data_IF_819117677230
#
_entry.id   IF_819117677230
#
_cell.length_a   1.000
_cell.length_b   1.000
_cell.length_c   1.000
_cell.angle_alpha   90.00
_cell.angle_beta   90.00
_cell.angle_gamma   90.00
#
_symmetry.space_group_name_H-M   'P 1'
#
loop_
_entity.id
_entity.type
_entity.pdbx_description
1 polymer ?
#
# COMPACT_ATOMS: atom_id res chain seq x y z
N UNK A 1 -9.00 -8.47 23.68
CA UNK A 1 -9.31 -9.87 23.11
C UNK A 1 -10.11 -10.70 23.04
N UNK A 2 -10.08 -11.26 24.35
CA UNK A 2 -11.34 -12.63 24.37
C UNK A 2 -12.50 -12.00 24.63
N UNK A 3 -13.06 -10.58 24.96
CA UNK A 3 -14.13 -10.22 25.13
C UNK A 3 -14.88 -9.63 23.11
N UNK A 4 -13.94 -9.66 22.36
CA UNK A 4 -13.80 -9.27 21.32
C UNK A 4 -14.31 -10.56 20.45
N UNK A 5 -13.22 -11.59 20.54
CA UNK A 5 -13.61 -12.53 19.99
C UNK A 5 -14.65 -13.64 20.71
N UNK A 6 -15.56 -13.07 21.62
CA UNK A 6 -16.49 -14.05 22.41
C UNK A 6 -17.47 -13.34 21.82
N UNK A 7 -17.69 -12.18 21.62
CA UNK A 7 -18.71 -11.22 20.79
C UNK A 7 -18.42 -11.39 19.61
N UNK A 8 -17.72 -11.85 19.07
CA UNK A 8 -17.69 -11.35 17.88
C UNK A 8 -18.63 -13.03 16.85
N UNK A 9 -17.90 -14.28 17.87
CA UNK A 9 -18.52 -15.64 18.08
C UNK A 9 -19.94 -15.27 17.97
N UNK A 10 -20.26 -15.22 19.03
CA UNK A 10 -21.54 -15.04 19.53
C UNK A 10 -22.45 -14.61 18.94
N UNK A 11 -22.54 -13.24 17.96
CA UNK A 11 -22.59 -12.66 17.43
C UNK A 11 -22.96 -13.43 15.89
N UNK A 12 -22.08 -13.91 15.50
CA UNK A 12 -22.09 -14.64 14.41
C UNK A 12 -22.65 -15.83 14.39
N UNK A 13 -22.74 -16.41 15.17
CA UNK A 13 -23.43 -17.74 15.83
C UNK A 13 -25.04 -18.03 16.20
N UNK A 14 -25.38 -16.49 16.34
CA UNK A 14 -26.63 -15.89 16.75
C UNK A 14 -27.12 -15.37 15.32
N UNK A 15 -26.50 -14.88 14.41
CA UNK A 15 -26.96 -14.64 13.19
C UNK A 15 -27.48 -15.67 12.48
N UNK A 16 -26.51 -16.58 12.24
CA UNK A 16 -26.51 -18.27 11.30
C UNK A 16 -27.90 -18.67 11.90
N UNK A 17 -27.96 -18.91 13.88
CA UNK A 17 -29.03 -19.86 14.12
C UNK A 17 -30.57 -19.14 13.98
N UNK A 18 -30.30 -17.36 13.96
CA UNK A 18 -31.12 -17.13 13.43
C UNK A 18 -31.61 -17.32 11.97
N UNK A 19 -30.29 -17.62 10.85
CA UNK A 19 -31.10 -17.57 9.86
C UNK A 19 -31.62 -19.23 9.37
N UNK A 20 -30.80 -19.92 10.07
CA UNK A 20 -31.39 -21.25 10.24
C UNK A 20 -33.22 -21.84 10.81
N UNK A 21 -33.11 -21.07 12.07
CA UNK A 21 -34.57 -20.68 12.68
C UNK A 21 -35.41 -20.13 11.93
N UNK A 22 -35.18 -18.87 11.45
CA UNK A 22 -36.13 -18.34 10.21
C UNK A 22 -36.93 -19.77 9.07
N UNK A 23 -35.18 -20.11 8.26
CA UNK A 23 -36.09 -21.03 7.32
C UNK A 23 -36.28 -22.34 7.65
N UNK A 24 -36.10 -22.83 9.12
CA UNK A 24 -36.83 -24.27 9.07
C UNK A 24 -37.66 -24.46 10.17
N UNK A 25 -38.35 -23.33 10.69
CA UNK A 25 -39.32 -23.12 11.63
C UNK A 25 -40.64 -22.85 10.85
N UNK A 26 -41.45 -23.68 10.86
CA UNK A 26 -42.70 -23.85 10.06
C UNK A 26 -43.90 -22.72 10.19
N UNK A 27 -43.54 -21.98 11.92
CA UNK A 27 -44.33 -20.83 11.81
C UNK A 27 -43.83 -19.68 11.16
N UNK A 28 -42.62 -19.24 11.18
CA UNK A 28 -41.80 -18.66 10.46
C UNK A 28 -41.21 -18.38 8.74
N UNK A 29 -41.35 -19.64 8.43
CA UNK A 29 -41.37 -19.94 6.68
C UNK A 29 -41.98 -19.06 6.12
N UNK A 30 -43.26 -19.20 6.31
CA UNK A 30 -44.50 -18.04 5.29
C UNK A 30 -43.82 -16.56 5.25
N UNK A 31 -43.72 -16.41 6.50
CA UNK A 31 -43.15 -14.45 6.79
C UNK A 31 -41.87 -13.99 5.97
N UNK A 32 -40.64 -15.72 5.96
CA UNK A 32 -39.24 -15.17 5.05
C UNK A 32 -40.16 -15.64 4.00
N UNK A 33 -40.73 -15.97 3.32
CA UNK A 33 -41.35 -16.08 1.86
C UNK A 33 -41.59 -15.07 1.28
N UNK A 34 -42.50 -14.37 2.08
CA UNK A 34 -43.30 -12.96 2.03
C UNK A 34 -41.94 -11.92 2.20
N UNK A 35 -41.15 -11.54 3.02
CA UNK A 35 -39.68 -11.21 2.88
C UNK A 35 -39.22 -11.31 1.59
N UNK A 36 -38.88 -12.25 0.91
CA UNK A 36 -38.14 -12.69 -0.06
C UNK A 36 -39.05 -12.00 -1.33
N UNK A 37 -40.21 -12.19 -1.51
CA UNK A 37 -41.47 -11.36 -2.52
C UNK A 37 -41.09 -10.04 -2.34
N UNK A 38 -41.23 -9.51 -1.32
CA UNK A 38 -40.75 -7.93 -1.10
C UNK A 38 -39.44 -7.68 -1.37
N UNK A 39 -38.10 -8.15 -1.29
CA UNK A 39 -36.92 -7.97 -2.12
C UNK A 39 -36.97 -8.51 -3.45
N UNK A 40 -37.35 -9.28 -3.87
CA UNK A 40 -37.66 -8.96 -5.27
C UNK A 40 -38.42 -8.08 -6.32
N UNK A 41 -39.26 -7.81 -5.45
CA UNK A 41 -40.54 -6.86 -6.04
C UNK A 41 -39.40 -4.96 -5.70
N UNK A 42 -38.38 -5.23 -5.11
CA UNK A 42 -37.68 -3.69 -4.74
C UNK A 42 -36.63 -3.58 -6.09
N UNK A 43 -36.15 -5.38 -6.07
CA UNK A 43 -35.16 -5.21 -7.28
C UNK A 43 -36.17 -4.83 -8.86
N UNK A 44 -36.88 -5.52 -8.73
CA UNK A 44 -37.57 -5.22 -9.99
C UNK A 44 -38.36 -3.86 -10.29
N UNK A 45 -38.96 -3.13 -9.01
CA UNK A 45 -39.31 -1.78 -9.20
C UNK A 45 -37.72 -0.83 -9.15
N UNK A 46 -36.42 -1.09 -8.92
CA UNK A 46 -35.30 -0.43 -9.54
C UNK A 46 -34.89 -0.29 -10.54
N UNK A 47 -35.05 -2.07 -11.33
CA UNK A 47 -34.49 -1.90 -12.88
C UNK A 47 -35.56 -1.24 -13.14
N UNK A 48 -36.87 -1.53 -13.08
CA UNK A 48 -38.09 -0.81 -13.83
C UNK A 48 -37.55 0.97 -14.07
N UNK A 49 -37.22 1.56 -13.04
CA UNK A 49 -37.18 2.56 -12.09
C UNK A 49 -35.97 3.11 -13.24
N UNK A 50 -34.57 2.28 -13.41
CA UNK A 50 -33.84 2.45 -14.43
C UNK A 50 -33.84 2.88 -15.91
N UNK A 51 -34.88 1.67 -16.33
CA UNK A 51 -35.66 2.08 -17.55
C UNK A 51 -36.29 2.89 -17.94
N UNK A 52 -36.97 3.49 -16.94
CA UNK A 52 -38.05 4.67 -17.33
C UNK A 52 -37.12 5.63 -16.75
N UNK A 53 -36.18 5.81 -15.99
CA UNK A 53 -35.08 7.41 -16.34
C UNK A 53 -34.51 7.31 -17.56
N UNK A 54 -34.40 5.78 -18.06
CA UNK A 54 -33.05 5.96 -19.48
C UNK A 54 -34.64 6.78 -20.48
N UNK A 55 -35.81 5.86 -20.32
CA UNK A 55 -36.64 6.28 -21.58
C UNK A 55 -37.19 8.14 -21.34
N UNK A 56 -37.12 8.03 -20.35
CA UNK A 56 -37.48 9.61 -19.78
C UNK A 56 -36.53 10.68 -20.40
N UNK A 57 -35.40 10.26 -20.07
CA UNK A 57 -34.21 11.31 -20.39
C UNK A 57 -34.20 11.13 -21.94
N UNK A 58 -34.18 10.22 -22.39
CA UNK A 58 -34.33 10.12 -23.93
C UNK A 58 -35.04 10.81 -24.71
N UNK A 59 -36.91 10.38 -24.48
CA UNK A 59 -37.91 11.71 -24.72
C UNK A 59 -38.11 12.88 -24.23
N UNK A 60 -37.64 13.51 -23.30
CA UNK A 60 -38.06 14.70 -22.66
C UNK A 60 -36.58 15.40 -22.80
N UNK A 61 -35.58 14.80 -23.10
CA UNK A 61 -34.16 16.10 -23.28
C UNK A 61 -34.10 15.82 -24.52
N UNK A 62 -33.11 17.07 -25.14
CA UNK A 62 -32.69 16.95 -26.42
C UNK A 62 -31.48 18.02 -25.87
N UNK A 63 -30.16 17.35 -26.05
CA UNK A 63 -29.16 17.40 -24.76
C UNK A 63 -29.20 18.29 -23.34
N UNK A 64 -29.29 19.55 -23.94
CA UNK A 64 -29.41 20.19 -22.80
C UNK A 64 -30.42 20.95 -22.18
N UNK A 65 -31.14 20.69 -23.13
CA UNK A 65 -32.97 21.50 -23.45
C UNK A 65 -33.79 20.83 -22.84
N UNK A 66 -34.79 20.97 -22.30
CA UNK A 66 -36.08 20.59 -22.06
C UNK A 66 -37.14 19.97 -23.05
N UNK A 67 -37.39 19.60 -23.80
CA UNK A 67 -38.42 19.90 -25.39
C UNK A 67 -39.60 19.56 -25.06
N UNK A 68 -40.09 19.08 -23.98
CA UNK A 68 -41.89 18.94 -23.42
C UNK A 68 -41.59 19.07 -21.56
N UNK A 69 -41.60 20.45 -21.29
CA UNK A 69 -41.36 21.03 -19.90
C UNK A 69 -42.88 20.24 -18.89
N UNK A 70 -43.74 20.55 -19.57
CA UNK A 70 -44.78 19.67 -19.05
C UNK A 70 -44.91 18.44 -17.91
N UNK A 71 -44.54 17.11 -19.43
CA UNK A 71 -44.55 16.15 -18.95
C UNK A 71 -42.93 15.70 -18.45
N UNK A 72 -41.48 16.68 -18.56
CA UNK A 72 -40.63 16.75 -17.71
C UNK A 72 -41.09 16.89 -16.53
N UNK A 73 -41.75 17.95 -15.76
CA UNK A 73 -42.05 18.11 -14.88
C UNK A 73 -42.97 17.21 -13.58
N UNK A 74 -43.72 16.37 -14.89
CA UNK A 74 -44.49 15.37 -14.07
C UNK A 74 -43.64 13.97 -14.16
N UNK A 75 -43.07 13.60 -14.72
CA UNK A 75 -42.15 12.62 -14.78
C UNK A 75 -41.35 12.67 -13.67
N UNK A 76 -40.65 13.96 -13.56
CA UNK A 76 -39.38 14.22 -11.81
C UNK A 76 -40.14 14.51 -10.69
N UNK A 77 -41.12 14.80 -10.63
CA UNK A 77 -42.12 14.58 -9.42
C UNK A 77 -42.59 13.09 -9.35
N UNK A 78 -42.80 12.05 -10.18
CA UNK A 78 -43.42 10.93 -10.07
C UNK A 78 -42.11 9.84 -9.57
N UNK A 79 -41.00 10.75 -10.04
CA UNK A 79 -39.33 9.72 -10.16
C UNK A 79 -38.89 10.16 -8.67
N UNK A 80 -38.83 11.17 -8.35
CA UNK A 80 -38.85 11.87 -6.94
C UNK A 80 -39.69 11.19 -5.91
N UNK A 81 -40.86 11.35 -6.15
CA UNK A 81 -41.50 10.33 -4.98
C UNK A 81 -41.27 8.75 -5.32
N UNK A 82 -40.86 8.01 -6.01
CA UNK A 82 -40.26 6.51 -6.03
C UNK A 82 -38.87 6.61 -5.58
N UNK A 83 -37.87 8.28 -5.48
CA UNK A 83 -36.29 8.29 -4.54
C UNK A 83 -36.72 8.29 -3.40
N UNK A 84 -37.94 8.78 -2.69
CA UNK A 84 -38.25 8.56 -1.10
C UNK A 84 -38.37 7.42 -0.55
N UNK A 85 -38.89 6.86 -1.46
CA UNK A 85 -39.31 5.22 -0.93
C UNK A 85 -38.28 4.33 -0.90
N UNK A 86 -36.84 4.93 -1.92
CA UNK A 86 -35.84 4.30 -2.17
C UNK A 86 -34.99 4.56 -0.74
N UNK A 87 -35.00 6.09 -0.83
CA UNK A 87 -33.61 6.29 0.20
C UNK A 87 -34.27 5.91 1.82
N UNK A 88 -35.43 5.37 1.89
CA UNK A 88 -36.10 5.06 3.44
C UNK A 88 -34.69 3.57 3.21
N UNK A 89 -34.95 2.83 2.42
CA UNK A 89 -34.80 1.65 2.12
C UNK A 89 -33.39 1.44 2.26
N UNK A 90 -32.51 2.38 1.49
CA UNK A 90 -30.74 2.71 1.51
C UNK A 90 -30.67 3.04 3.02
N UNK A 91 -31.11 3.61 3.79
CA UNK A 91 -30.94 4.23 5.24
C UNK A 91 -30.76 3.17 5.88
N UNK A 92 -32.06 2.57 5.93
CA UNK A 92 -31.97 0.63 7.03
C UNK A 92 -30.81 0.21 6.08
N UNK A 93 -30.60 -0.20 5.47
CA UNK A 93 -29.40 -1.27 4.63
C UNK A 93 -28.15 -0.36 5.38
N UNK A 94 -27.83 1.03 5.26
CA UNK A 94 -26.70 1.58 5.91
C UNK A 94 -26.43 0.94 6.85
N UNK A 95 -27.88 1.39 7.86
CA UNK A 95 -27.60 1.41 9.50
C UNK A 95 -27.53 -0.28 9.67
N UNK A 96 -28.27 -1.23 8.97
CA UNK A 96 -27.21 -2.67 9.00
C UNK A 96 -25.78 -2.88 8.63
N UNK A 97 -25.51 -2.38 7.19
CA UNK A 97 -24.03 -2.58 7.41
C UNK A 97 -23.06 -1.89 7.79
N UNK A 98 -23.53 -0.64 9.20
CA UNK A 98 -22.65 -0.19 10.01
C UNK A 98 -22.78 -0.80 10.69
N UNK A 99 -23.69 -1.65 11.61
CA UNK A 99 -24.47 -2.53 12.99
C UNK A 99 -22.99 -4.01 12.88
N UNK A 100 -23.06 -4.14 11.31
CA UNK A 100 -22.25 -5.62 10.86
C UNK A 100 -20.52 -5.00 10.97
N UNK A 101 -20.36 -4.00 10.01
CA UNK A 101 -19.10 -3.12 10.27
C UNK A 101 -18.63 -3.27 12.41
N UNK A 102 -19.26 -2.66 12.58
CA UNK A 102 -19.10 -2.31 14.27
C UNK A 102 -19.03 -3.50 14.74
N UNK A 103 -19.91 -4.41 14.73
CA UNK A 103 -19.94 -5.74 15.32
C UNK A 103 -18.25 -6.94 14.92
N UNK A 104 -18.20 -6.41 13.42
CA UNK A 104 -17.01 -6.94 13.28
C UNK A 104 -15.54 -6.30 13.43
N UNK A 105 -15.52 -4.78 13.33
CA UNK A 105 -14.41 -4.38 14.49
C UNK A 105 -14.31 -4.57 15.85
N UNK A 106 -15.99 -4.82 16.70
CA UNK A 106 -15.38 -5.31 18.19
C UNK A 106 -14.33 -5.96 18.52
N UNK A 107 -13.62 -5.37 19.25
CA UNK A 107 -11.95 -6.20 19.70
C UNK A 107 -11.15 -5.63 19.35
N UNK A 108 -10.81 -4.87 17.56
CA UNK A 108 -10.17 -4.11 16.98
C UNK A 108 -9.41 -3.49 17.97
N UNK A 109 -8.22 -2.82 18.78
CA UNK A 109 -8.03 -1.71 19.58
C UNK A 109 -6.94 -0.64 18.92
N UNK A 110 -6.98 -1.06 17.21
CA UNK A 110 -6.35 0.02 16.58
C UNK A 110 -6.82 0.62 15.73
N UNK A 111 -8.25 0.82 15.61
CA UNK A 111 -8.95 1.35 14.81
C UNK A 111 -10.29 1.95 15.43
N UNK A 112 -10.54 3.54 15.54
CA UNK A 112 -11.44 4.00 16.21
C UNK A 112 -12.92 3.38 15.62
N UNK A 113 -13.69 3.36 16.20
CA UNK A 113 -15.10 3.20 15.84
C UNK A 113 -16.05 4.27 15.03
N UNK A 114 -15.71 5.05 16.18
CA UNK A 114 -16.27 6.69 16.02
C UNK A 114 -15.61 7.40 15.05
N UNK A 115 -16.01 8.18 14.58
CA UNK A 115 -15.59 9.32 13.69
C UNK A 115 -15.45 10.54 14.76
N UNK A 116 -14.10 11.33 14.65
CA UNK A 116 -13.48 12.14 15.73
C UNK A 116 -14.11 13.31 16.29
N UNK A 117 -15.05 13.32 15.31
CA UNK A 117 -16.16 14.39 15.54
C UNK A 117 -17.73 14.00 16.34
N UNK A 118 -17.72 12.45 16.50
CA UNK A 118 -19.12 11.59 16.89
C UNK A 118 -18.21 10.86 18.49
N UNK A 119 -17.01 10.96 18.32
CA UNK A 119 -16.73 10.10 19.54
C UNK A 119 -16.47 11.33 20.62
N UNK A 120 -16.18 12.33 20.60
CA UNK A 120 -15.96 13.62 21.64
C UNK A 120 -17.34 14.23 22.18
N UNK A 121 -18.14 13.89 23.30
CA UNK A 121 -18.94 14.16 24.04
C UNK A 121 -18.64 15.28 24.99
N UNK A 122 -18.48 16.45 24.22
CA UNK A 122 -17.77 17.11 25.57
C UNK A 122 -16.42 16.78 26.12
N UNK A 123 -15.80 17.31 27.27
CA UNK A 123 -14.75 16.20 27.36
C UNK A 123 -14.36 15.01 27.23
N UNK A 124 -15.73 14.26 27.02
CA UNK A 124 -15.03 12.62 27.03
C UNK A 124 -15.05 12.14 26.19
N UNK A 125 -14.54 11.73 25.74
CA UNK A 125 -13.87 11.01 24.76
C UNK A 125 -14.62 9.44 24.84
N UNK A 126 -15.49 9.15 24.14
CA UNK A 126 -16.30 7.60 24.14
C UNK A 126 -15.13 6.81 23.45
N UNK A 127 -14.49 6.41 22.70
CA UNK A 127 -13.22 5.30 21.91
C UNK A 127 -12.45 6.45 22.44
N UNK A 128 -11.45 6.06 24.03
CA UNK A 128 -10.47 6.83 24.12
C UNK A 128 -9.04 4.90 23.96
N UNK A 129 -8.95 4.41 23.58
CA UNK A 129 -8.73 3.36 23.22
C UNK A 129 -7.41 2.92 21.99
N UNK A 130 -7.89 3.75 21.01
CA UNK A 130 -7.22 3.65 19.66
C UNK A 130 -5.81 4.93 19.99
N UNK A 131 -6.42 5.77 21.00
CA UNK A 131 -5.31 6.98 21.30
C UNK A 131 -4.65 6.63 22.08
N UNK A 132 -4.91 5.72 23.19
CA UNK A 132 -3.82 5.44 24.04
C UNK A 132 -2.94 4.11 23.32
N UNK A 133 -3.54 3.52 22.53
CA UNK A 133 -3.04 2.14 21.82
C UNK A 133 -1.94 2.94 20.81
N UNK A 134 -2.29 4.16 20.37
CA UNK A 134 -1.18 4.66 19.45
C UNK A 134 -0.48 5.59 19.66
N UNK A 135 -0.36 6.13 21.47
CA UNK A 135 0.72 7.12 21.90
C UNK A 135 1.22 5.49 22.79
N UNK A 136 0.97 4.91 22.97
CA UNK A 136 2.03 3.64 23.58
C UNK A 136 2.90 3.04 22.40
N UNK A 137 2.42 2.64 20.99
CA UNK A 137 2.88 2.80 20.08
C UNK A 137 3.92 3.60 19.89
N UNK A 138 3.94 5.14 19.60
CA UNK A 138 4.75 6.22 19.69
C UNK A 138 5.78 5.79 20.53
N UNK A 139 5.65 5.55 22.01
CA UNK A 139 6.40 5.28 22.93
C UNK A 139 7.36 4.06 22.86
N UNK A 140 7.10 3.07 22.45
CA UNK A 140 7.69 2.16 22.40
C UNK A 140 8.56 2.30 21.25
N UNK A 141 8.23 2.58 20.07
CA UNK A 141 9.26 3.83 18.45
C UNK A 141 10.37 4.42 19.38
N UNK A 142 9.81 5.38 19.76
CA UNK A 142 10.72 6.12 20.29
C UNK A 142 11.71 6.01 21.34
N UNK A 143 11.35 4.95 21.77
CA UNK A 143 12.66 3.87 22.86
C UNK A 143 12.94 2.61 22.33
N UNK A 144 12.77 2.32 21.49
CA UNK A 144 13.35 1.12 20.93
C UNK A 144 13.31 1.32 19.51
N UNK A 145 13.88 2.25 18.79
CA UNK A 145 13.87 2.32 17.70
C UNK A 145 14.91 1.43 16.69
N UNK A 146 14.42 0.50 15.66
CA UNK A 146 15.29 -0.80 15.35
C UNK A 146 16.90 0.04 15.00
N UNK A 147 16.64 1.51 14.39
CA UNK A 147 18.16 2.23 13.64
C UNK A 147 19.22 2.47 14.72
N UNK A 148 17.73 3.17 15.68
CA UNK A 148 18.68 3.97 17.30
C UNK A 148 20.14 2.33 17.87
N UNK A 149 19.07 1.60 18.27
CA UNK A 149 19.45 0.19 18.83
C UNK A 149 20.75 -0.13 18.33
N UNK A 150 20.66 -0.94 16.56
CA UNK A 150 21.64 -0.92 16.02
C UNK A 150 22.64 -0.06 15.95
N UNK A 151 22.15 0.86 15.41
CA UNK A 151 23.55 1.94 15.71
C UNK A 151 24.63 2.39 17.15
N UNK A 152 23.47 2.39 18.17
CA UNK A 152 24.21 1.74 19.40
C UNK A 152 25.18 0.63 19.85
N UNK A 153 25.09 -0.12 18.78
CA UNK A 153 25.33 -1.99 19.10
C UNK A 153 27.02 -1.68 18.42
N UNK A 154 26.53 -1.36 17.13
CA UNK A 154 28.10 -0.46 16.36
C UNK A 154 28.89 0.37 16.67
N UNK A 155 28.44 1.66 17.92
CA UNK A 155 29.20 2.02 18.47
C UNK A 155 30.05 1.31 19.47
N UNK A 156 29.38 0.32 19.86
CA UNK A 156 29.41 -0.21 21.05
C UNK A 156 30.94 -1.58 20.34
N UNK A 157 30.03 -1.65 19.65
CA UNK A 157 31.63 -2.86 19.17
C UNK A 157 32.84 -2.32 17.84
N UNK A 158 32.81 -1.02 18.02
CA UNK A 158 33.70 0.12 17.77
C UNK A 158 34.29 0.02 18.71
N UNK A 159 33.73 0.40 20.01
CA UNK A 159 34.80 0.35 21.68
C UNK A 159 35.46 -0.89 21.53
N UNK A 160 34.44 -2.33 21.73
CA UNK A 160 35.30 -3.65 22.23
C UNK A 160 36.22 -3.52 21.38
N UNK A 161 36.26 -3.50 19.83
CA UNK A 161 37.07 -3.82 19.08
C UNK A 161 38.59 -2.87 18.82
N UNK A 162 38.51 -1.53 19.11
CA UNK A 162 39.31 -0.68 19.10
C UNK A 162 39.57 -0.18 17.54
N UNK A 163 40.99 -0.30 17.28
CA UNK A 163 41.36 -0.06 16.13
C UNK A 163 41.18 -1.05 14.91
N UNK A 164 41.00 -2.45 15.60
CA UNK A 164 40.45 -3.42 14.76
C UNK A 164 38.90 -3.27 14.41
N UNK A 165 37.91 -2.54 14.04
CA UNK A 165 37.00 -2.56 13.57
C UNK A 165 37.13 -1.79 12.06
N UNK A 166 37.77 -0.83 12.13
CA UNK A 166 37.80 -0.43 10.76
C UNK A 166 38.94 -1.33 9.97
N UNK A 167 38.90 -2.50 10.15
CA UNK A 167 39.25 -3.72 9.08
C UNK A 167 38.59 -3.69 8.08
N UNK A 168 39.17 -5.02 6.89
CA UNK A 168 38.48 -4.93 5.74
C UNK A 168 37.26 -5.96 6.20
N UNK A 169 37.17 -6.56 7.31
CA UNK A 169 36.01 -7.57 7.43
C UNK A 169 35.17 -6.78 8.46
N UNK A 170 34.84 -5.27 9.46
CA UNK A 170 34.44 -4.55 9.75
C UNK A 170 34.11 -3.49 8.57
N UNK A 171 34.41 -3.49 7.04
CA UNK A 171 33.97 -2.66 6.46
C UNK A 171 32.49 -3.61 5.95
N UNK A 172 32.28 -5.11 5.36
CA UNK A 172 31.15 -5.47 5.17
C UNK A 172 30.24 -5.59 6.48
N UNK A 173 30.68 -5.22 7.79
CA UNK A 173 29.45 -4.91 8.74
C UNK A 173 29.56 -3.88 8.44
N UNK A 174 29.58 -2.56 8.10
CA UNK A 174 29.68 -1.20 7.67
C UNK A 174 28.57 -1.34 6.27
N UNK A 175 28.62 -1.81 5.82
CA UNK A 175 27.93 -2.26 3.99
C UNK A 175 26.82 -2.75 4.52
N UNK A 176 26.39 -4.03 4.99
CA UNK A 176 25.11 -4.32 5.90
C UNK A 176 24.45 -3.18 6.12
N UNK A 177 25.10 -2.14 7.37
CA UNK A 177 24.40 -1.18 7.99
C UNK A 177 23.64 -0.18 7.00
N UNK A 178 24.67 0.09 6.18
CA UNK A 178 24.45 1.39 4.96
C UNK A 178 23.28 0.90 4.21
N UNK A 179 23.34 -0.22 3.78
CA UNK A 179 22.23 -1.46 3.47
C UNK A 179 20.58 -1.51 4.02
N UNK A 180 20.91 -1.40 5.41
CA UNK A 180 19.42 -1.54 5.99
C UNK A 180 19.17 -0.81 6.52
N UNK A 181 20.10 0.85 6.70
CA UNK A 181 19.53 1.86 7.04
C UNK A 181 19.15 2.83 6.06
N UNK A 182 19.81 3.13 4.76
CA UNK A 182 19.63 3.92 3.85
C UNK A 182 19.91 3.08 2.28
N UNK A 183 18.70 2.36 2.39
CA UNK A 183 18.43 1.44 1.13
C UNK A 183 18.43 2.45 -0.46
N UNK A 184 18.45 3.94 -0.19
CA UNK A 184 18.16 4.78 -1.18
C UNK A 184 19.62 5.16 -1.74
N UNK A 185 20.67 5.41 -0.78
CA UNK A 185 22.10 5.40 -1.11
C UNK A 185 22.75 4.29 -1.78
N UNK A 186 22.32 3.41 -2.44
CA UNK A 186 22.40 2.52 -3.09
C UNK A 186 22.34 2.68 -4.65
N UNK A 187 21.68 3.82 -4.95
CA UNK A 187 21.15 4.37 -6.22
C UNK A 187 22.22 5.74 -6.35
N UNK A 188 22.82 5.98 -5.08
CA UNK A 188 23.73 7.24 -5.16
C UNK A 188 25.71 6.52 -4.62
N UNK A 189 25.46 5.27 -4.55
CA UNK A 189 26.45 5.32 -4.75
C UNK A 189 27.98 5.25 -5.37
N UNK A 190 28.34 6.22 -5.99
CA UNK A 190 29.35 6.10 -6.99
C UNK A 190 29.88 5.32 -7.47
N UNK A 191 29.35 4.48 -8.50
CA UNK A 191 30.70 3.49 -9.14
C UNK A 191 31.20 3.90 -9.70
N UNK A 192 32.73 3.62 -9.14
CA UNK A 192 33.67 4.15 -9.85
C UNK A 192 34.22 3.60 -10.61
N UNK A 193 33.46 3.76 -11.92
CA UNK A 193 34.05 3.39 -13.37
C UNK A 193 33.86 2.06 -14.12
N UNK A 194 33.80 1.36 -12.97
CA UNK A 194 33.49 -0.46 -13.76
C UNK A 194 32.16 -0.77 -13.75
N UNK A 195 30.90 -0.34 -14.00
CA UNK A 195 29.67 -0.89 -13.48
C UNK A 195 30.00 -1.87 -14.50
N UNK A 196 29.66 -3.23 -14.59
CA UNK A 196 29.54 -4.42 -15.17
C UNK A 196 28.01 -4.22 -14.85
N UNK A 197 27.22 -4.39 -16.05
CA UNK A 197 25.71 -4.46 -15.75
C UNK A 197 24.91 -5.19 -14.95
N UNK A 198 24.14 -5.00 -14.12
CA UNK A 198 23.98 -5.38 -13.11
C UNK A 198 23.09 -7.00 -13.33
N UNK A 199 22.84 -7.22 -14.51
CA UNK A 199 22.46 -7.94 -15.46
C UNK A 199 23.34 -9.42 -15.68
N UNK A 200 24.52 -9.32 -15.98
CA UNK A 200 25.78 -9.92 -16.07
C UNK A 200 26.05 -10.78 -14.69
N UNK A 201 25.98 -9.91 -13.64
CA UNK A 201 26.71 -10.33 -12.41
C UNK A 201 25.45 -11.75 -11.88
N UNK A 202 23.96 -11.15 -11.88
CA UNK A 202 23.02 -12.16 -11.36
C UNK A 202 23.44 -13.07 -12.64
N UNK A 203 23.20 -13.28 -14.47
CA UNK A 203 23.10 -14.57 -14.57
C UNK A 203 24.76 -14.90 -14.50
N UNK A 204 25.60 -14.54 -14.49
CA UNK A 204 27.27 -15.05 -13.64
C UNK A 204 27.26 -16.01 -12.36
N UNK A 205 26.15 -16.09 -11.47
CA UNK A 205 26.08 -16.70 -10.04
C UNK A 205 25.22 -18.04 -10.56
N UNK A 206 24.62 -18.12 -11.75
CA UNK A 206 23.50 -18.98 -11.77
C UNK A 206 24.14 -20.17 -12.91
N UNK A 207 24.72 -19.74 -13.57
CA UNK A 207 25.27 -20.88 -15.17
C UNK A 207 26.55 -21.28 -14.95
N UNK A 208 26.89 -22.50 -14.93
CA UNK A 208 28.32 -23.39 -15.17
C UNK A 208 29.04 -22.48 -16.10
N UNK A 209 30.16 -22.16 -16.08
CA UNK A 209 31.63 -22.08 -16.65
C UNK A 209 31.75 -22.32 -17.93
N UNK A 210 31.13 -21.95 -19.53
CA UNK A 210 31.17 -22.48 -20.48
C UNK A 210 32.47 -21.71 -21.01
N UNK A 211 32.93 -22.67 -21.79
CA UNK A 211 34.52 -22.04 -22.24
C UNK A 211 34.58 -21.00 -23.44
N UNK A 212 33.50 -20.59 -23.70
CA UNK A 212 33.33 -19.18 -24.72
C UNK A 212 33.76 -18.29 -23.54
N UNK A 213 33.42 -18.24 -22.34
CA UNK A 213 33.44 -16.74 -21.36
C UNK A 213 34.72 -16.61 -21.18
N UNK A 214 35.69 -17.68 -21.00
CA UNK A 214 37.15 -17.68 -20.61
C UNK A 214 38.15 -17.02 -21.99
N UNK A 215 36.96 -17.02 -23.19
CA UNK A 215 38.05 -16.35 -24.84
C UNK A 215 37.13 -15.03 -24.35
N UNK A 216 35.76 -14.45 -23.93
CA UNK A 216 35.83 -13.15 -24.18
C UNK A 216 36.34 -12.36 -23.15
N UNK A 217 37.38 -13.10 -21.53
CA UNK A 217 37.83 -12.29 -20.55
C UNK A 217 38.91 -12.06 -21.06
N UNK A 218 39.86 -13.37 -21.79
CA UNK A 218 41.32 -12.74 -21.97
C UNK A 218 41.47 -11.85 -22.83
N UNK A 219 39.99 -11.50 -24.08
CA UNK A 219 40.15 -10.76 -24.91
C UNK A 219 40.12 -9.01 -24.55
N UNK A 220 39.42 -8.85 -23.58
CA UNK A 220 39.17 -7.95 -22.60
C UNK A 220 40.29 -7.58 -22.23
N UNK A 221 40.79 -8.23 -21.24
CA UNK A 221 42.16 -8.34 -20.64
C UNK A 221 43.05 -7.67 -21.35
N UNK A 222 43.35 -8.42 -22.91
CA UNK A 222 44.14 -8.14 -24.22
C UNK A 222 43.80 -6.35 -24.16
N UNK A 223 42.92 -6.24 -24.88
CA UNK A 223 42.18 -4.75 -24.97
C UNK A 223 42.32 -3.50 -23.54
N UNK A 224 42.10 -3.87 -22.57
CA UNK A 224 42.92 -3.01 -21.56
C UNK A 224 44.42 -2.78 -21.10
N UNK A 225 45.23 -4.20 -21.32
CA UNK A 225 46.50 -4.06 -21.57
C UNK A 225 46.51 -3.05 -22.52
N UNK A 226 45.92 -2.94 -23.66
CA UNK A 226 46.22 -1.81 -25.08
C UNK A 226 45.99 -0.69 -24.85
N UNK A 227 45.07 -0.60 -23.83
CA UNK A 227 44.75 1.13 -23.81
C UNK A 227 45.49 1.47 -22.60
N UNK A 228 45.82 1.07 -21.90
CA UNK A 228 46.48 1.42 -20.36
C UNK A 228 48.32 1.42 -20.96
N UNK A 229 48.79 1.10 -21.74
CA UNK A 229 49.70 0.90 -22.53
C UNK A 229 49.91 2.41 -23.66
N UNK A 230 48.46 3.07 -24.21
CA UNK A 230 48.81 3.74 -25.35
C UNK A 230 48.43 4.73 -24.57
N UNK A 231 47.84 4.75 -23.15
CA UNK A 231 48.16 5.81 -21.94
C UNK A 231 49.22 6.32 -22.00
N UNK A 232 50.19 5.45 -21.32
CA UNK A 232 51.59 5.81 -20.98
C UNK A 232 52.24 6.07 -21.80
N UNK A 233 52.09 5.78 -23.48
CA UNK A 233 52.49 6.05 -24.29
C UNK A 233 52.52 7.58 -24.69
N UNK A 234 51.25 7.99 -24.49
CA UNK A 234 50.45 9.11 -24.43
C UNK A 234 51.07 10.18 -23.40
N UNK A 235 51.39 9.61 -22.52
CA UNK A 235 51.93 10.41 -20.89
C UNK A 235 53.18 10.49 -21.40
N UNK A 236 53.88 9.99 -21.92
CA UNK A 236 55.60 10.45 -21.96
C UNK A 236 55.87 10.73 -23.27
N UNK A 237 54.40 11.18 -24.18
CA UNK A 237 55.03 12.02 -26.21
C UNK A 237 54.81 13.47 -24.87
N UNK A 238 53.86 13.31 -24.16
CA UNK A 238 53.57 15.10 -23.44
C UNK A 238 54.47 15.91 -22.42
N UNK A 239 55.43 14.58 -22.69
CA UNK A 239 56.28 15.06 -21.76
C UNK A 239 57.15 16.09 -23.07
N UNK A 240 57.85 15.22 -24.29
CA UNK A 240 58.91 16.07 -25.21
C UNK A 240 58.26 17.24 -25.89
N UNK A 241 57.20 17.65 -25.61
CA UNK A 241 56.60 19.40 -26.15
C UNK A 241 57.35 20.00 -25.57
N UNK A 242 56.86 19.92 -23.49
CA UNK A 242 57.24 21.45 -23.25
C UNK A 242 58.71 21.38 -22.82
N UNK A 243 59.30 20.86 -23.22
CA UNK A 243 61.32 21.25 -22.79
C UNK A 243 61.73 22.27 -23.94
N UNK A 244 60.99 22.82 -25.36
CA UNK A 244 61.60 23.71 -26.26
C UNK A 244 61.14 25.55 -26.15
N UNK A 245 59.92 25.40 -25.28
CA UNK A 245 60.35 27.10 -25.49
C UNK A 245 60.65 27.67 -23.76
N UNK A 246 61.54 27.25 -23.41
CA UNK A 246 62.44 28.18 -22.30
C UNK A 246 63.79 28.54 -22.51
N UNK A 247 64.04 29.57 -23.75
CA UNK A 247 65.47 30.46 -24.01
C UNK A 247 64.85 31.33 -25.24
N UNK A 248 64.40 32.03 -24.62
CA UNK A 248 64.08 33.78 -25.28
C UNK A 248 63.43 34.41 -24.04
N UNK A 249 64.54 35.04 -22.92
CA UNK A 249 64.32 36.28 -22.63
C UNK A 249 65.37 36.72 -21.45
#
# INVERSE_FOLDING_TARGET
MIWGAAFTTLFFTGIVAIIILLLFWEVTRPIVFQILGVVIGVVVTLAIKSILFVVFGKLNYAAFYRRRPLVNNISVVALEAWHLGLTVLFVVARLVSLLVAAALHAGRVDMSVLTESAGAIGPIDLDPLPASYRKDLLLADAHRHPFIERLGAMYLMKIKHGAKFATAAGSVWRLLFVFALMPWLRKYRIASEVDLPEELVLQEIGTKPDHQYKKKIEQLEKKVRALQRMSEVRSNLGEIDDESTVDSK
#
